data_IF_535540506449
#
_entry.id   IF_535540506449
#
_cell.length_a   1.000
_cell.length_b   1.000
_cell.length_c   1.000
_cell.angle_alpha   90.00
_cell.angle_beta   90.00
_cell.angle_gamma   90.00
#
_symmetry.space_group_name_H-M   'P 1'
#
loop_
_entity.id
_entity.type
_entity.pdbx_description
1 polymer ?
#
# COMPACT_ATOMS: atom_id res chain seq x y z
N UNK A 1 -33.98 26.88 -0.83
CA UNK A 1 -34.20 25.57 -0.83
C UNK A 1 -33.21 25.08 -1.56
N UNK A 2 -32.35 24.84 -1.58
CA UNK A 2 -31.20 24.24 -3.01
C UNK A 2 -31.36 22.92 -2.65
N UNK A 3 -31.66 22.47 -4.28
CA UNK A 3 -31.82 21.09 -3.95
C UNK A 3 -30.42 20.43 -4.16
N UNK A 4 -30.36 19.65 -2.28
CA UNK A 4 -29.72 19.01 -2.34
C UNK A 4 -29.81 17.29 -3.38
N UNK A 5 -29.00 16.64 -4.08
CA UNK A 5 -28.79 15.36 -5.13
C UNK A 5 -29.00 14.56 -3.67
N UNK A 6 -30.41 13.89 -3.56
CA UNK A 6 -30.88 13.49 -2.81
C UNK A 6 -30.45 11.52 -2.34
N UNK A 7 -29.25 11.22 -3.33
CA UNK A 7 -28.66 10.01 -3.74
C UNK A 7 -27.65 9.83 -3.63
N UNK A 8 -27.52 8.78 -2.38
CA UNK A 8 -25.97 8.09 -1.98
C UNK A 8 -25.37 8.07 -3.24
N UNK A 9 -25.74 7.01 -3.71
CA UNK A 9 -24.60 7.04 -5.13
C UNK A 9 -24.16 8.34 -5.96
N UNK A 10 -24.78 9.45 -5.60
CA UNK A 10 -23.70 10.43 -6.18
C UNK A 10 -22.86 11.00 -5.37
N UNK A 11 -22.86 11.13 -4.12
CA UNK A 11 -22.10 11.46 -2.68
C UNK A 11 -21.32 9.80 -2.90
N UNK A 12 -21.24 8.85 -3.09
CA UNK A 12 -20.25 7.85 -3.13
C UNK A 12 -19.24 7.74 -4.40
N UNK A 13 -19.77 7.96 -5.38
CA UNK A 13 -18.85 8.38 -6.76
C UNK A 13 -18.04 9.59 -6.30
N UNK A 14 -18.42 10.72 -6.05
CA UNK A 14 -18.06 11.87 -5.99
C UNK A 14 -16.55 11.46 -4.51
N UNK A 15 -16.74 11.25 -3.80
CA UNK A 15 -15.83 11.01 -2.38
C UNK A 15 -14.42 9.84 -3.19
N UNK A 16 -15.69 8.84 -4.05
CA UNK A 16 -14.71 7.77 -4.15
C UNK A 16 -13.49 8.39 -5.27
N UNK A 17 -14.21 9.31 -6.38
CA UNK A 17 -13.48 10.09 -7.34
C UNK A 17 -12.37 11.09 -6.52
N UNK A 18 -12.11 11.11 -5.56
CA UNK A 18 -11.32 12.31 -4.60
C UNK A 18 -10.66 11.40 -4.13
N UNK A 19 -10.98 10.52 -3.44
CA UNK A 19 -9.66 9.56 -3.02
C UNK A 19 -8.71 8.67 -4.47
N UNK A 20 -9.61 8.03 -5.25
CA UNK A 20 -8.55 7.71 -6.20
C UNK A 20 -7.96 8.61 -7.10
N UNK A 21 -8.29 10.01 -7.23
CA UNK A 21 -7.51 10.96 -7.40
C UNK A 21 -6.25 11.11 -7.20
N UNK A 22 -6.09 11.30 -5.43
CA UNK A 22 -5.34 10.98 -4.29
C UNK A 22 -4.27 10.45 -4.37
N UNK A 23 -5.09 9.24 -4.73
CA UNK A 23 -3.77 7.58 -4.93
C UNK A 23 -2.90 8.03 -6.20
N UNK A 24 -3.62 8.18 -7.24
CA UNK A 24 -3.27 8.85 -8.31
C UNK A 24 -2.09 10.05 -8.50
N UNK A 25 -2.14 11.09 -8.05
CA UNK A 25 -1.68 11.88 -7.66
C UNK A 25 -0.23 12.32 -7.09
N UNK A 26 -0.49 11.29 -5.47
CA UNK A 26 0.19 11.41 -4.53
C UNK A 26 1.70 11.09 -5.41
N UNK A 27 1.90 9.84 -6.00
CA UNK A 27 3.27 9.52 -6.44
C UNK A 27 3.80 11.18 -7.76
N UNK A 28 2.66 11.46 -8.08
CA UNK A 28 3.10 12.03 -9.87
C UNK A 28 3.22 13.77 -9.79
N UNK A 29 2.28 14.31 -8.81
CA UNK A 29 2.26 16.07 -8.54
C UNK A 29 3.01 16.41 -7.41
N UNK A 30 3.03 18.38 -7.54
CA UNK A 30 3.56 18.31 -6.79
C UNK A 30 3.35 18.50 -5.24
N UNK A 31 3.93 19.21 -3.99
CA UNK A 31 2.83 19.06 -2.60
C UNK A 31 1.83 20.05 -2.86
N UNK A 32 1.67 21.18 -3.71
CA UNK A 32 0.72 22.29 -3.75
C UNK A 32 -0.89 21.37 -3.95
N UNK A 33 -0.40 20.86 -5.42
CA UNK A 33 -1.40 20.41 -6.00
C UNK A 33 -1.99 18.85 -4.99
N UNK A 34 -1.53 18.43 -3.79
CA UNK A 34 -1.83 17.56 -3.32
C UNK A 34 -2.61 17.92 -2.18
N UNK A 35 -2.37 19.21 -2.25
CA UNK A 35 -2.85 19.86 -0.60
C UNK A 35 -4.07 20.69 -1.20
N UNK A 36 -4.37 21.03 -2.47
CA UNK A 36 -5.75 21.83 -2.61
C UNK A 36 -6.40 20.43 -2.41
N UNK A 37 -6.06 19.43 -3.53
CA UNK A 37 -6.89 17.92 -3.73
C UNK A 37 -7.38 17.28 -2.32
N UNK A 38 -6.52 17.79 -1.48
CA UNK A 38 -6.81 16.78 -0.14
C UNK A 38 -7.85 17.78 0.82
N UNK A 39 -7.52 18.82 0.55
CA UNK A 39 -8.64 19.72 2.01
C UNK A 39 -10.41 19.69 0.33
N UNK A 40 -9.99 19.73 -0.53
CA UNK A 40 -11.44 19.37 -1.45
C UNK A 40 -12.09 18.04 -0.59
N UNK A 41 -11.10 17.26 -0.71
CA UNK A 41 -11.64 15.82 0.02
C UNK A 41 -12.21 15.82 1.45
N UNK A 42 -11.26 16.55 2.24
CA UNK A 42 -11.76 17.12 3.65
C UNK A 42 -12.91 17.79 3.57
N UNK A 43 -12.94 18.95 3.07
CA UNK A 43 -14.33 19.84 3.08
C UNK A 43 -15.66 18.29 2.62
N UNK A 44 -15.42 18.14 1.42
CA UNK A 44 -16.25 16.97 1.21
C UNK A 44 -16.52 15.99 2.29
N UNK A 45 -15.57 15.10 2.92
CA UNK A 45 -15.76 14.46 3.87
C UNK A 45 -16.73 15.22 4.74
N UNK A 46 -16.81 16.42 5.36
CA UNK A 46 -17.51 17.04 6.26
C UNK A 46 -18.77 17.27 5.97
N UNK A 47 -18.79 17.51 4.19
CA UNK A 47 -20.09 17.48 4.19
C UNK A 47 -21.09 16.39 4.29
N UNK A 48 -20.72 15.47 3.64
CA UNK A 48 -21.37 13.81 3.49
C UNK A 48 -21.39 13.16 4.59
N UNK A 49 -20.53 13.72 5.57
CA UNK A 49 -20.91 13.06 7.56
C UNK A 49 -22.06 13.99 7.75
N UNK A 50 -22.49 15.01 7.25
CA UNK A 50 -23.53 16.05 8.10
C UNK A 50 -25.21 15.32 7.16
N UNK A 51 -24.99 14.52 6.39
CA UNK A 51 -25.93 13.88 5.64
C UNK A 51 -27.02 12.96 6.10
N UNK A 52 -27.19 12.35 7.26
CA UNK A 52 -27.77 11.53 8.18
C UNK A 52 -28.28 10.34 7.07
N UNK A 53 -27.42 9.76 6.08
CA UNK A 53 -27.21 8.48 5.68
C UNK A 53 -27.18 7.55 6.50
N UNK A 54 -27.83 6.63 6.85
CA UNK A 54 -28.23 5.28 8.04
C UNK A 54 -27.94 4.07 7.40
N UNK A 55 -27.82 3.77 5.74
CA UNK A 55 -27.76 3.05 5.29
C UNK A 55 -26.34 1.97 5.63
N UNK A 56 -25.79 0.53 6.18
CA UNK A 56 -25.09 0.38 6.87
C UNK A 56 -23.78 0.49 5.68
N UNK A 57 -24.53 0.18 4.50
CA UNK A 57 -23.18 0.30 3.62
C UNK A 57 -22.25 1.80 3.27
N UNK A 58 -23.78 2.26 3.61
CA UNK A 58 -22.48 4.08 3.42
C UNK A 58 -21.86 4.16 4.46
N UNK A 59 -22.28 3.77 6.11
CA UNK A 59 -21.75 4.08 7.00
C UNK A 59 -20.38 3.11 6.93
N UNK A 60 -20.19 2.41 6.15
CA UNK A 60 -19.10 1.15 5.83
C UNK A 60 -18.01 1.80 4.98
N UNK A 61 -18.54 2.82 3.61
CA UNK A 61 -18.06 3.38 2.62
C UNK A 61 -17.29 4.73 3.69
N UNK A 62 -18.01 5.56 3.94
CA UNK A 62 -17.64 6.58 4.72
C UNK A 62 -16.69 6.16 5.51
N UNK A 63 -16.94 5.28 6.68
CA UNK A 63 -15.71 5.40 7.63
C UNK A 63 -14.36 4.79 6.89
N UNK A 64 -14.22 3.86 5.70
CA UNK A 64 -13.46 3.85 4.56
C UNK A 64 -13.20 4.85 4.41
N UNK A 65 -13.29 5.72 4.19
CA UNK A 65 -13.06 7.00 3.12
C UNK A 65 -12.08 7.89 4.39
N UNK A 66 -12.84 7.91 5.24
CA UNK A 66 -12.17 9.00 6.38
C UNK A 66 -10.70 8.16 6.87
N UNK A 67 -10.71 6.89 6.85
CA UNK A 67 -9.62 5.93 7.42
C UNK A 67 -8.66 6.10 5.98
N UNK A 68 -9.43 6.58 5.00
CA UNK A 68 -8.13 7.13 3.63
C UNK A 68 -7.62 8.90 3.69
N UNK A 69 -8.71 9.64 4.15
CA UNK A 69 -8.18 10.93 4.71
C UNK A 69 -7.33 11.04 5.40
N UNK A 70 -6.89 10.04 6.22
CA UNK A 70 -5.91 10.37 7.55
C UNK A 70 -4.41 9.72 6.67
N UNK A 71 -4.78 8.38 6.39
CA UNK A 71 -3.74 8.23 5.54
C UNK A 71 -3.06 8.94 4.80
N UNK A 72 -3.62 9.94 3.73
CA UNK A 72 -3.25 10.91 2.56
C UNK A 72 -2.47 11.80 3.41
N UNK A 73 -3.44 12.27 5.10
CA UNK A 73 -2.48 13.11 5.53
C UNK A 73 -0.95 13.18 5.95
N UNK A 74 -0.88 12.05 6.57
CA UNK A 74 0.31 11.35 6.52
C UNK A 74 1.32 11.11 5.65
N UNK A 75 0.47 11.22 4.28
CA UNK A 75 1.61 11.13 2.87
C UNK A 75 1.97 12.39 2.84
N UNK A 76 1.44 13.21 2.55
CA UNK A 76 1.10 14.54 2.35
C UNK A 76 2.39 14.77 3.47
N UNK A 77 2.67 14.91 4.58
CA UNK A 77 3.48 15.40 5.63
C UNK A 77 4.77 14.48 5.26
N UNK A 78 5.04 13.22 4.86
CA UNK A 78 6.27 12.45 4.45
C UNK A 78 6.30 13.45 3.15
N UNK A 79 5.63 13.48 2.01
CA UNK A 79 5.89 14.15 0.93
C UNK A 79 6.64 15.33 1.13
N UNK A 80 6.40 16.19 1.79
CA UNK A 80 7.00 17.70 2.62
C UNK A 80 8.57 17.37 2.65
N UNK A 81 8.34 16.76 3.50
CA UNK A 81 10.02 16.18 4.24
C UNK A 81 10.71 15.89 2.49
N UNK A 82 9.99 14.69 2.05
CA UNK A 82 10.75 14.16 0.75
C UNK A 82 11.36 15.52 -0.36
N UNK A 83 10.40 16.52 -0.33
CA UNK A 83 10.70 17.70 -1.07
C UNK A 83 11.30 19.24 -0.79
N UNK A 84 11.81 18.63 1.11
CA UNK A 84 12.47 20.12 1.67
C UNK A 84 11.88 21.11 2.11
N UNK A 85 10.46 20.79 1.88
CA UNK A 85 9.55 21.91 2.87
C UNK A 85 9.51 21.52 4.15
N UNK A 86 9.67 21.14 4.95
CA UNK A 86 9.91 20.37 6.00
C UNK A 86 10.96 19.60 6.84
N UNK A 87 11.18 19.71 7.71
CA UNK A 87 11.89 18.44 8.33
C UNK A 87 11.21 17.32 8.43
N UNK A 88 11.94 15.60 8.81
CA UNK A 88 11.47 14.72 9.41
C UNK A 88 11.02 14.87 10.67
N UNK A 89 11.96 15.36 11.57
CA UNK A 89 11.34 15.25 12.93
C UNK A 89 10.25 16.61 13.24
N UNK A 90 10.38 17.42 12.37
CA UNK A 90 9.27 18.55 12.23
C UNK A 90 7.41 17.96 12.14
N UNK A 91 7.58 16.81 11.73
CA UNK A 91 6.56 16.24 10.81
C UNK A 91 6.54 14.75 11.68
N UNK A 92 7.17 14.39 11.97
CA UNK A 92 6.79 12.66 12.29
C UNK A 92 6.19 12.37 13.21
N UNK A 93 5.81 13.25 14.53
CA UNK A 93 4.51 12.98 15.10
C UNK A 93 3.26 13.14 14.97
N UNK A 94 3.58 14.18 13.90
CA UNK A 94 2.15 14.73 12.70
C UNK A 94 1.61 13.43 12.05
N UNK A 95 2.69 13.01 11.19
CA UNK A 95 2.19 11.77 10.49
C UNK A 95 1.74 10.68 11.14
N UNK A 96 2.54 10.61 12.37
CA UNK A 96 2.11 8.89 13.10
C UNK A 96 1.06 9.16 13.99
N UNK A 97 0.52 10.53 14.25
CA UNK A 97 -0.96 10.50 14.51
C UNK A 97 -1.80 10.82 13.62
N UNK A 98 -1.49 11.18 12.59
CA UNK A 98 -2.24 10.70 11.36
C UNK A 98 -2.70 9.02 10.84
N UNK A 99 -1.17 8.47 10.68
CA UNK A 99 -1.53 7.07 10.93
C UNK A 99 -2.07 6.46 11.55
N UNK A 100 -1.82 6.70 12.88
CA UNK A 100 -2.75 6.17 14.43
C UNK A 100 -4.38 6.28 14.30
N UNK A 101 -4.97 7.86 13.56
CA UNK A 101 -6.19 8.08 13.29
C UNK A 101 -6.62 7.13 12.12
N UNK A 102 -5.84 6.75 11.37
CA UNK A 102 -6.23 5.82 9.82
C UNK A 102 -6.36 4.39 10.56
N UNK A 103 -5.37 4.04 11.21
CA UNK A 103 -5.89 2.33 11.81
C UNK A 103 -7.18 2.04 12.59
N UNK A 104 -7.45 3.19 13.25
CA UNK A 104 -9.00 3.23 14.29
C UNK A 104 -10.13 3.11 13.07
N UNK A 105 -9.64 3.04 12.11
CA UNK A 105 -11.27 2.95 10.97
C UNK A 105 -10.47 1.22 10.60
N UNK A 106 -11.32 -0.24 10.89
CA UNK A 106 -11.04 -1.33 10.52
C UNK A 106 -11.64 -1.88 9.39
N UNK A 107 -10.65 -2.32 8.20
CA UNK A 107 -11.91 -2.73 7.14
C UNK A 107 -13.12 -3.55 7.27
N UNK A 108 -14.38 -3.12 6.91
CA UNK A 108 -15.53 -4.15 6.89
C UNK A 108 -14.85 -5.45 6.68
N UNK A 109 -15.67 -6.05 7.97
CA UNK A 109 -15.44 -7.58 7.69
C UNK A 109 -16.33 -8.78 6.54
N UNK A 110 -15.65 -9.37 5.79
CA UNK A 110 -15.76 -10.08 4.60
C UNK A 110 -17.24 -11.31 5.54
N UNK A 111 -17.38 -11.04 6.45
CA UNK A 111 -18.36 -12.06 7.05
C UNK A 111 -19.35 -10.87 8.07
N UNK A 112 -19.67 -10.04 7.85
CA UNK A 112 -20.41 -8.72 7.78
C UNK A 112 -22.08 -9.43 7.14
N UNK A 113 -22.76 -8.90 7.74
CA UNK A 113 -24.03 -9.54 7.35
C UNK A 113 -24.25 -8.20 5.77
N UNK A 114 -23.86 -7.38 6.05
CA UNK A 114 -23.46 -6.72 4.69
C UNK A 114 -23.07 -7.07 3.47
N UNK A 115 -21.93 -8.09 3.38
CA UNK A 115 -21.09 -9.10 2.57
C UNK A 115 -22.21 -10.39 1.83
N UNK A 116 -22.93 -11.24 3.35
CA UNK A 116 -23.17 -12.40 3.28
C UNK A 116 -25.03 -12.28 2.74
N UNK A 117 -25.80 -11.17 3.03
CA UNK A 117 -26.96 -11.12 2.42
C UNK A 117 -27.31 -10.07 1.53
N UNK A 118 -26.32 -9.48 0.96
CA UNK A 118 -26.27 -8.51 0.12
C UNK A 118 -26.13 -9.30 -1.42
N UNK A 119 -26.37 -8.71 -2.40
CA UNK A 119 -26.85 -9.34 -3.61
C UNK A 119 -25.69 -8.91 -4.33
N UNK A 120 -25.04 -9.56 -5.41
CA UNK A 120 -23.55 -9.55 -6.27
C UNK A 120 -23.37 -8.04 -6.34
N UNK A 121 -23.91 -7.28 -6.13
CA UNK A 121 -23.39 -5.91 -6.82
C UNK A 121 -22.58 -5.38 -5.53
N UNK A 122 -23.68 -5.87 -4.26
CA UNK A 122 -23.15 -5.07 -2.78
C UNK A 122 -21.89 -6.24 -2.98
N UNK A 123 -22.06 -7.13 -2.43
CA UNK A 123 -21.11 -8.23 -2.27
C UNK A 123 -19.51 -7.33 -2.84
N UNK A 124 -19.52 -7.33 -4.38
CA UNK A 124 -18.10 -7.14 -5.22
C UNK A 124 -17.56 -5.72 -4.49
N UNK A 125 -18.86 -4.95 -4.09
CA UNK A 125 -18.63 -3.23 -3.45
C UNK A 125 -17.70 -3.81 -1.80
N UNK A 126 -18.43 -4.51 -1.23
CA UNK A 126 -18.09 -4.72 0.51
C UNK A 126 -16.57 -5.32 -0.03
N UNK A 127 -16.47 -6.47 -0.79
CA UNK A 127 -15.11 -7.07 -1.28
C UNK A 127 -14.01 -5.96 -1.63
N UNK A 128 -14.22 -5.03 -2.64
CA UNK A 128 -13.62 -4.46 -2.95
C UNK A 128 -13.22 -2.92 -1.88
N UNK A 129 -14.39 -2.80 -1.18
CA UNK A 129 -14.00 -1.92 0.09
C UNK A 129 -12.63 -2.54 1.17
N UNK A 130 -12.99 -3.97 1.22
CA UNK A 130 -12.17 -4.60 2.60
C UNK A 130 -11.09 -4.40 2.03
N UNK A 131 -10.52 -5.02 0.82
CA UNK A 131 -9.25 -4.78 -0.18
C UNK A 131 -8.40 -3.22 -0.10
N UNK A 132 -9.85 -2.32 -0.30
CA UNK A 132 -8.53 -1.03 -0.29
C UNK A 132 -8.63 -0.43 1.62
N UNK A 133 -9.49 -1.01 2.66
CA UNK A 133 -8.65 -1.13 4.29
C UNK A 133 -7.81 -2.08 4.45
N UNK A 134 -7.51 -3.37 3.85
CA UNK A 134 -6.45 -3.84 4.29
C UNK A 134 -5.42 -3.77 3.60
N UNK A 135 -5.36 -3.17 2.17
CA UNK A 135 -4.00 -1.86 1.30
C UNK A 135 -3.97 -0.92 2.71
N UNK A 136 -4.84 0.10 2.56
CA UNK A 136 -4.68 0.84 3.95
C UNK A 136 -3.43 1.18 5.20
N UNK A 137 -4.37 -0.04 6.02
CA UNK A 137 -3.74 -0.48 6.83
C UNK A 137 -1.98 -1.49 7.01
N UNK A 138 -1.82 -2.05 5.94
CA UNK A 138 -0.68 -2.69 5.35
C UNK A 138 -0.04 -1.27 5.06
N UNK A 139 0.17 -0.68 4.21
CA UNK A 139 0.83 0.91 3.96
C UNK A 139 1.04 1.38 5.49
N UNK A 140 0.16 1.98 6.32
CA UNK A 140 0.11 3.04 7.43
C UNK A 140 0.53 1.69 8.81
N UNK A 141 0.54 0.71 8.65
CA UNK A 141 0.72 -0.26 9.75
C UNK A 141 2.45 -0.50 9.79
N UNK A 142 2.86 -1.05 8.21
CA UNK A 142 4.07 -1.19 8.52
C UNK A 142 5.52 -0.01 9.05
N UNK A 143 4.84 1.43 8.54
CA UNK A 143 5.05 2.61 8.61
C UNK A 143 5.07 3.33 10.26
N UNK A 144 4.07 2.55 11.24
CA UNK A 144 3.78 2.86 12.54
C UNK A 144 5.12 1.85 13.01
N UNK A 145 4.82 0.43 12.49
CA UNK A 145 6.18 -0.52 13.07
C UNK A 145 7.15 -0.12 12.68
N UNK A 146 7.78 0.52 12.08
CA UNK A 146 9.08 1.22 11.94
C UNK A 146 9.40 2.21 12.67
N UNK A 147 8.59 3.23 12.82
CA UNK A 147 8.59 4.80 13.20
C UNK A 147 8.45 4.01 15.12
N UNK A 148 7.79 3.47 15.36
CA UNK A 148 7.50 3.10 17.08
C UNK A 148 9.09 2.71 17.59
N UNK A 149 9.82 1.80 17.05
CA UNK A 149 11.24 0.88 17.30
C UNK A 149 11.95 1.83 17.88
N UNK A 150 11.90 3.20 17.39
CA UNK A 150 12.62 4.29 17.99
C UNK A 150 12.70 5.32 18.94
N UNK A 151 11.54 5.18 19.77
CA UNK A 151 11.05 5.46 20.53
C UNK A 151 10.82 5.02 21.87
N UNK A 152 10.08 5.59 23.17
CA UNK A 152 10.06 5.09 24.56
C UNK A 152 8.93 4.45 24.42
N UNK A 153 8.14 3.33 24.95
CA UNK A 153 6.89 2.40 25.21
C UNK A 153 5.76 3.51 25.31
N UNK A 154 6.37 4.57 25.82
CA UNK A 154 4.79 5.60 25.79
C UNK A 154 4.38 6.48 25.04
N UNK A 155 5.27 7.11 24.36
CA UNK A 155 5.37 7.75 23.06
C UNK A 155 4.25 7.95 22.04
N UNK A 156 3.47 6.42 21.99
CA UNK A 156 2.26 6.65 20.94
C UNK A 156 1.36 7.16 22.51
N UNK A 157 1.55 6.72 23.60
CA UNK A 157 0.52 7.52 24.22
C UNK A 157 0.28 9.08 25.00
N UNK A 158 1.56 9.26 24.63
CA UNK A 158 1.28 10.37 24.89
C UNK A 158 1.04 11.35 23.41
N UNK A 159 1.31 10.95 22.39
CA UNK A 159 0.66 11.43 21.02
C UNK A 159 -0.86 11.41 21.31
N UNK A 160 -1.46 10.04 21.42
CA UNK A 160 -2.59 10.40 21.44
C UNK A 160 -3.58 11.18 22.32
N UNK A 161 -2.93 11.62 23.91
CA UNK A 161 -3.56 11.82 24.62
C UNK A 161 -3.19 13.73 23.94
N UNK A 162 -2.44 14.14 23.64
CA UNK A 162 -2.14 15.33 23.12
C UNK A 162 -2.71 15.55 22.03
N UNK A 163 -3.47 14.94 20.79
CA UNK A 163 -4.18 14.95 20.48
C UNK A 163 -5.74 15.13 20.64
N UNK A 164 -6.43 14.95 21.79
CA UNK A 164 -7.61 15.23 22.41
C UNK A 164 -7.65 16.50 22.73
N UNK A 165 -6.47 17.46 22.80
CA UNK A 165 -6.71 18.84 22.72
C UNK A 165 -7.14 19.78 21.60
N UNK A 166 -7.89 20.93 21.48
CA UNK A 166 -7.91 21.64 20.55
C UNK A 166 -6.58 22.34 19.62
N UNK A 167 -5.87 22.48 20.25
CA UNK A 167 -4.36 23.06 20.32
C UNK A 167 -3.95 21.99 19.48
N UNK A 168 -3.35 20.81 19.42
CA UNK A 168 -3.16 19.97 18.79
C UNK A 168 -3.61 19.88 17.18
N UNK A 169 -4.89 19.58 17.69
CA UNK A 169 -5.83 19.32 16.16
C UNK A 169 -5.51 20.44 15.36
N UNK A 170 -5.56 21.84 15.82
CA UNK A 170 -5.04 23.19 14.56
C UNK A 170 -3.42 23.39 14.53
N UNK A 171 -2.78 22.75 15.67
CA UNK A 171 -1.48 22.96 15.13
C UNK A 171 -1.67 21.21 13.54
N UNK A 172 -1.58 20.29 14.13
CA UNK A 172 -1.95 19.35 13.16
C UNK A 172 -2.37 19.74 11.46
N UNK A 173 -4.01 20.41 11.64
CA UNK A 173 -4.46 21.02 10.30
C UNK A 173 -3.38 22.14 10.12
N UNK A 174 -2.69 23.08 10.75
CA UNK A 174 -1.52 24.08 10.04
C UNK A 174 -0.74 23.56 9.12
N UNK A 175 -0.10 22.12 9.95
CA UNK A 175 0.78 21.44 9.10
C UNK A 175 0.25 20.70 8.25
N UNK A 176 -1.21 21.07 8.06
CA UNK A 176 -1.45 19.72 6.41
C UNK A 176 -2.19 20.80 5.62
N UNK A 177 -2.43 21.91 6.10
CA UNK A 177 -3.63 22.72 5.60
C UNK A 177 -2.93 24.16 4.92
N UNK A 178 -1.79 24.22 4.29
CA UNK A 178 -0.78 25.57 4.48
C UNK A 178 -1.32 26.98 3.53
N UNK A 179 -2.01 26.50 3.12
CA UNK A 179 -2.59 27.93 2.57
C UNK A 179 -3.52 28.96 3.09
N UNK A 180 -3.17 30.23 2.66
CA UNK A 180 -4.17 31.23 3.62
C UNK A 180 -5.76 30.83 3.36
N UNK A 181 -6.27 30.56 2.17
CA UNK A 181 -7.54 30.04 2.27
C UNK A 181 -8.40 29.35 2.95
N UNK A 182 -7.71 28.00 3.16
CA UNK A 182 -8.35 27.29 3.90
C UNK A 182 -7.72 27.63 5.52
N UNK A 183 -6.71 28.05 6.03
CA UNK A 183 -6.37 29.03 6.95
C UNK A 183 -7.76 29.79 7.49
N UNK A 184 -8.63 30.26 6.36
CA UNK A 184 -9.79 31.21 6.94
C UNK A 184 -10.82 29.99 6.95
N UNK A 185 -10.52 29.32 5.86
CA UNK A 185 -11.94 28.09 6.37
C UNK A 185 -12.10 27.21 7.07
N UNK A 186 -11.00 27.33 8.46
CA UNK A 186 -10.90 25.67 9.19
C UNK A 186 -12.16 25.84 9.79
N UNK A 187 -13.48 26.66 10.14
CA UNK A 187 -14.96 25.93 10.62
C UNK A 187 -15.87 24.93 9.30
N UNK A 188 -14.89 24.53 8.45
CA UNK A 188 -15.69 23.72 7.07
C UNK A 188 -14.94 22.63 7.11
N UNK A 189 -13.90 22.30 8.18
CA UNK A 189 -12.62 20.85 7.89
C UNK A 189 -13.06 19.75 8.50
N UNK A 190 -13.02 18.59 8.14
CA UNK A 190 -13.17 17.61 8.84
C UNK A 190 -12.25 17.22 9.79
N UNK A 191 -10.82 17.49 9.50
CA UNK A 191 -9.82 16.88 10.55
C UNK A 191 -10.42 18.45 12.16
N UNK A 192 -10.85 19.08 12.06
CA UNK A 192 -11.43 20.01 12.51
C UNK A 192 -12.65 19.32 13.80
N UNK A 193 -13.25 18.51 12.77
CA UNK A 193 -14.60 18.21 13.50
C UNK A 193 -14.88 17.51 14.81
N UNK A 194 -15.65 17.38 15.28
CA UNK A 194 -15.24 17.36 16.79
C UNK A 194 -15.05 15.66 16.54
N UNK A 195 -15.79 14.77 16.18
CA UNK A 195 -15.39 13.60 16.21
C UNK A 195 -14.53 12.98 15.00
N UNK A 196 -13.19 13.80 14.88
CA UNK A 196 -12.44 13.21 13.80
C UNK A 196 -11.32 12.20 14.38
N UNK A 197 -10.78 12.74 15.91
CA UNK A 197 -9.87 12.03 16.57
C UNK A 197 -10.57 11.62 17.45
N UNK A 198 -12.07 10.73 17.95
CA UNK A 198 -12.44 10.61 19.08
C UNK A 198 -12.48 9.08 19.33
N UNK A 199 -12.39 8.57 18.10
CA UNK A 199 -11.53 7.33 17.98
C UNK A 199 -9.77 6.64 17.85
N UNK A 200 -9.38 7.75 18.04
CA UNK A 200 -7.71 7.52 17.69
C UNK A 200 -7.48 6.13 18.73
N UNK A 201 -6.60 5.35 18.50
CA UNK A 201 -6.07 4.37 19.35
C UNK A 201 -4.72 4.51 19.69
N UNK A 202 -4.10 4.03 20.32
CA UNK A 202 -2.97 4.12 21.01
C UNK A 202 -2.15 2.69 20.53
N UNK A 203 -2.97 1.69 19.91
CA UNK A 203 -3.07 0.14 19.56
C UNK A 203 -2.20 0.57 18.14
N UNK A 204 -0.88 -0.60 18.28
CA UNK A 204 -0.29 -0.21 16.79
C UNK A 204 -0.12 -1.65 16.07
N UNK A 205 -0.69 -2.03 15.09
CA UNK A 205 -1.03 -3.36 14.07
C UNK A 205 0.29 -4.67 14.81
N UNK A 206 -0.22 -5.60 15.21
CA UNK A 206 0.85 -6.45 14.99
C UNK A 206 1.46 -7.70 13.85
N UNK A 207 2.45 -7.79 13.98
CA UNK A 207 3.24 -8.85 13.19
C UNK A 207 1.67 -9.70 12.23
N UNK A 208 0.85 -10.40 12.85
CA UNK A 208 -0.29 -11.54 13.01
C UNK A 208 -0.76 -10.10 11.88
N UNK A 209 -1.30 -8.79 12.74
CA UNK A 209 -2.19 -8.06 12.05
C UNK A 209 -2.35 -7.85 10.31
N UNK A 210 -0.80 -6.95 10.70
CA UNK A 210 -0.10 -6.84 9.15
C UNK A 210 -0.32 -7.99 8.14
N UNK A 211 0.38 -9.33 8.61
CA UNK A 211 0.53 -10.68 7.57
C UNK A 211 -1.19 -10.88 6.92
N UNK A 212 -2.32 -10.57 7.22
CA UNK A 212 -3.80 -10.44 6.94
C UNK A 212 -3.78 -9.46 6.12
N UNK A 213 -3.80 -8.23 6.38
CA UNK A 213 -3.79 -6.91 5.76
C UNK A 213 -2.73 -7.18 4.29
N UNK A 214 -1.28 -7.83 4.66
CA UNK A 214 -0.69 -8.25 3.14
C UNK A 214 -1.17 -9.12 2.27
N UNK A 215 -1.72 -10.19 3.11
CA UNK A 215 -2.25 -11.32 1.88
C UNK A 215 -3.48 -10.74 1.55
N UNK A 216 -4.47 -9.97 1.90
CA UNK A 216 -5.45 -9.07 0.87
C UNK A 216 -4.69 -7.42 -0.21
N UNK A 217 -3.86 -6.85 0.67
CA UNK A 217 -3.30 -5.93 -0.54
C UNK A 217 -2.36 -6.47 -1.80
N UNK A 218 -1.65 -7.60 -1.34
CA UNK A 218 -0.86 -8.07 -2.10
C UNK A 218 -2.23 -8.83 -3.72
N UNK A 219 -3.32 -9.22 -3.68
CA UNK A 219 -4.38 -9.42 -4.53
C UNK A 219 -4.91 -8.05 -5.14
N UNK A 220 -5.23 -6.94 -4.20
CA UNK A 220 -4.96 -5.76 -4.73
C UNK A 220 -4.17 -5.29 -6.10
N UNK A 221 -3.13 -5.42 -5.53
CA UNK A 221 -2.14 -5.14 -6.39
C UNK A 221 -1.35 -6.03 -7.27
N UNK A 222 -1.62 -7.26 -7.47
CA UNK A 222 -0.77 -8.42 -7.71
C UNK A 222 -0.11 -8.19 -9.05
N UNK A 223 -0.47 -6.92 -10.28
CA UNK A 223 0.39 -7.05 -11.20
C UNK A 223 1.34 -5.97 -10.74
N UNK A 224 1.53 -4.53 -10.00
CA UNK A 224 2.33 -4.03 -9.76
C UNK A 224 3.20 -4.89 -8.73
N UNK A 225 4.08 -4.92 -9.57
CA UNK A 225 5.85 -5.62 -9.28
C UNK A 225 6.29 -4.51 -8.06
N UNK A 226 6.32 -3.04 -7.52
CA UNK A 226 6.93 -2.40 -6.97
C UNK A 226 5.88 -2.42 -5.84
N UNK A 227 4.74 -2.91 -5.69
CA UNK A 227 3.97 -3.03 -4.54
C UNK A 227 4.25 -3.92 -4.13
N UNK A 228 4.48 -5.37 -4.67
CA UNK A 228 5.15 -6.61 -4.42
C UNK A 228 6.33 -6.31 -3.26
N UNK A 229 7.08 -5.71 -3.86
CA UNK A 229 8.48 -5.60 -3.72
C UNK A 229 8.67 -4.77 -2.28
N UNK A 230 7.81 -3.83 -2.25
CA UNK A 230 7.68 -2.84 -1.05
C UNK A 230 7.16 -3.69 0.11
N UNK A 231 6.56 -4.53 0.13
CA UNK A 231 5.73 -5.45 0.96
C UNK A 231 6.64 -6.72 1.75
N UNK A 232 7.09 -7.11 0.13
CA UNK A 232 8.81 -7.63 1.03
C UNK A 232 9.81 -7.57 1.53
N UNK A 233 10.30 -6.07 1.13
CA UNK A 233 11.40 -5.42 2.03
C UNK A 233 11.21 -5.23 3.80
N UNK A 234 9.53 -4.88 3.76
CA UNK A 234 9.12 -4.78 5.17
C UNK A 234 9.62 -6.52 6.24
N UNK A 235 9.55 -7.53 5.63
CA UNK A 235 10.25 -8.27 6.33
C UNK A 235 11.45 -9.33 5.81
N UNK A 236 12.33 -8.35 4.63
CA UNK A 236 13.29 -9.03 4.02
C UNK A 236 14.26 -7.62 4.86
N UNK A 237 15.78 -8.13 5.86
CA UNK A 237 17.02 -7.24 5.80
C UNK A 237 18.19 -7.63 5.55
N UNK A 238 18.21 -7.21 3.78
CA UNK A 238 19.43 -7.21 3.11
C UNK A 238 21.10 -7.80 3.79
N UNK A 239 21.23 -6.80 5.26
CA UNK A 239 22.19 -6.88 5.91
C UNK A 239 21.80 -8.09 6.97
N UNK A 240 21.33 -8.82 7.47
CA UNK A 240 21.09 -9.84 8.56
C UNK A 240 20.65 -10.75 8.15
N UNK A 241 20.03 -10.94 6.90
CA UNK A 241 19.21 -12.40 6.85
C UNK A 241 20.38 -13.01 5.46
N UNK A 242 20.43 -14.11 5.31
CA UNK A 242 21.26 -15.32 4.73
C UNK A 242 20.53 -15.68 3.46
N UNK A 243 19.22 -15.17 3.91
CA UNK A 243 18.06 -16.11 3.04
C UNK A 243 16.42 -15.68 3.22
N UNK A 244 15.91 -14.96 2.07
CA UNK A 244 14.34 -14.10 2.58
C UNK A 244 13.45 -15.10 3.21
N UNK A 245 12.28 -14.23 3.97
CA UNK A 245 11.60 -14.91 5.25
C UNK A 245 10.19 -15.61 4.08
N UNK A 246 9.69 -16.51 4.25
CA UNK A 246 8.33 -16.73 3.78
C UNK A 246 7.44 -15.72 3.57
N UNK A 247 6.54 -15.21 2.75
CA UNK A 247 5.72 -14.11 2.34
C UNK A 247 4.78 -13.89 2.84
N UNK A 248 4.18 -15.51 3.05
CA UNK A 248 2.96 -15.73 3.40
C UNK A 248 1.36 -15.82 2.66
N UNK A 249 1.90 -15.07 1.59
CA UNK A 249 1.02 -14.95 0.10
C UNK A 249 1.22 -15.83 -1.15
N UNK A 250 0.57 -16.13 -1.57
CA UNK A 250 0.82 -16.39 -3.34
C UNK A 250 -0.09 -15.78 -4.25
N UNK A 251 0.73 -16.01 -5.55
CA UNK A 251 -0.26 -15.43 -6.40
C UNK A 251 -0.33 -16.22 -7.99
N UNK A 252 0.57 -17.48 -7.60
CA UNK A 252 0.62 -18.11 -8.86
C UNK A 252 0.28 -19.79 -8.47
N UNK A 253 -1.01 -19.61 -7.61
CA UNK A 253 -1.65 -20.79 -6.96
C UNK A 253 -2.17 -21.70 -8.23
N UNK A 254 -2.62 -20.81 -9.14
CA UNK A 254 -3.38 -21.73 -10.12
C UNK A 254 -2.25 -22.28 -11.38
N UNK A 255 -0.80 -21.90 -11.31
CA UNK A 255 0.13 -22.90 -12.04
C UNK A 255 0.82 -24.06 -11.75
N UNK A 256 1.24 -24.83 -12.07
CA UNK A 256 2.25 -25.90 -12.02
C UNK A 256 3.35 -25.62 -10.93
N UNK A 257 3.76 -26.21 -9.87
CA UNK A 257 4.63 -26.08 -8.45
C UNK A 257 6.20 -25.93 -9.30
N UNK A 258 6.59 -26.50 -9.95
CA UNK A 258 7.31 -27.05 -10.57
C UNK A 258 7.42 -27.18 -12.47
N UNK A 259 8.11 -26.98 -13.44
CA UNK A 259 8.25 -27.54 -14.60
C UNK A 259 8.47 -28.85 -15.09
N UNK A 260 7.76 -29.79 -15.56
CA UNK A 260 8.24 -31.63 -15.59
C UNK A 260 9.25 -31.83 -16.64
N UNK A 261 10.60 -31.84 -16.02
CA UNK A 261 11.59 -32.12 -16.90
C UNK A 261 12.33 -31.23 -17.39
N UNK A 262 12.96 -30.64 -16.93
CA UNK A 262 14.46 -29.68 -17.16
C UNK A 262 15.54 -30.31 -18.20
N UNK A 263 14.90 -32.08 -18.11
CA UNK A 263 15.72 -32.73 -18.58
C UNK A 263 15.76 -33.00 -20.28
N UNK A 264 14.82 -32.99 -20.71
CA UNK A 264 14.27 -32.99 -22.31
C UNK A 264 14.03 -31.08 -22.67
N UNK A 265 14.94 -30.74 -23.29
CA UNK A 265 15.06 -29.40 -23.82
C UNK A 265 13.93 -29.03 -24.60
N UNK A 266 12.67 -29.80 -24.65
CA UNK A 266 11.64 -29.27 -25.47
C UNK A 266 10.25 -28.53 -24.20
N UNK A 267 10.68 -28.41 -23.05
CA UNK A 267 10.01 -27.50 -21.84
C UNK A 267 10.62 -26.55 -21.70
N UNK A 268 11.19 -25.96 -22.61
CA UNK A 268 11.73 -24.53 -22.52
C UNK A 268 10.80 -23.16 -22.35
N UNK A 269 9.85 -23.42 -23.36
CA UNK A 269 8.74 -22.46 -23.80
C UNK A 269 8.14 -21.38 -22.87
N UNK A 270 7.46 -21.10 -23.14
CA UNK A 270 6.34 -19.80 -22.22
C UNK A 270 5.62 -20.66 -21.67
N UNK A 271 5.02 -21.38 -22.07
CA UNK A 271 4.11 -22.30 -21.81
C UNK A 271 4.35 -23.39 -20.22
N UNK A 272 5.84 -23.40 -20.01
CA UNK A 272 6.16 -24.08 -18.89
C UNK A 272 6.16 -23.34 -17.72
N UNK A 273 5.76 -22.03 -17.46
CA UNK A 273 6.08 -20.91 -16.44
C UNK A 273 5.56 -21.22 -15.19
N UNK A 274 6.14 -21.90 -14.59
CA UNK A 274 5.61 -22.58 -12.93
C UNK A 274 5.94 -21.55 -11.81
N UNK A 275 5.46 -21.90 -10.69
CA UNK A 275 5.32 -20.98 -9.63
C UNK A 275 7.01 -20.82 -9.12
N UNK A 276 7.66 -22.17 -9.01
CA UNK A 276 8.90 -21.47 -8.86
C UNK A 276 9.53 -20.67 -9.20
N UNK A 277 9.25 -20.31 -10.61
CA UNK A 277 10.18 -19.46 -11.67
C UNK A 277 9.65 -17.91 -11.23
N UNK A 278 8.19 -17.80 -10.92
CA UNK A 278 7.87 -16.66 -10.43
C UNK A 278 8.52 -16.02 -9.48
N UNK A 279 8.62 -17.20 -8.29
CA UNK A 279 9.31 -17.48 -7.27
C UNK A 279 10.89 -16.94 -7.05
N UNK A 280 11.65 -17.15 -7.65
CA UNK A 280 13.27 -17.29 -7.94
C UNK A 280 13.29 -16.01 -8.45
N UNK A 281 12.11 -15.14 -9.56
CA UNK A 281 12.16 -14.12 -9.76
C UNK A 281 12.08 -13.10 -8.84
N UNK A 282 10.80 -13.63 -7.87
CA UNK A 282 10.57 -12.41 -6.62
C UNK A 282 11.49 -12.51 -5.70
N UNK A 283 12.52 -13.11 -5.80
CA UNK A 283 13.38 -13.47 -4.47
C UNK A 283 15.04 -12.65 -4.98
N UNK A 284 15.05 -12.88 -6.23
CA UNK A 284 15.92 -11.96 -7.26
C UNK A 284 15.67 -10.63 -6.99
N UNK A 285 14.65 -9.46 -7.39
CA UNK A 285 14.18 -8.52 -7.90
C UNK A 285 14.04 -7.71 -5.94
N UNK A 286 13.91 -8.49 -5.09
CA UNK A 286 13.59 -8.18 -3.68
C UNK A 286 15.28 -8.01 -3.30
N UNK A 287 15.83 -8.79 -3.70
CA UNK A 287 17.34 -8.97 -2.82
C UNK A 287 17.97 -7.83 -3.74
N UNK A 288 17.89 -7.01 -4.96
CA UNK A 288 18.51 -6.35 -5.73
C UNK A 288 17.76 -5.02 -4.57
N UNK A 289 16.40 -5.03 -4.79
CA UNK A 289 16.33 -3.78 -4.46
C UNK A 289 16.38 -3.35 -2.38
N UNK A 290 16.43 -4.55 -2.15
CA UNK A 290 16.90 -4.25 -0.51
C UNK A 290 18.48 -3.85 -0.63
N UNK A 291 19.40 -4.21 -1.79
CA UNK A 291 20.75 -3.97 -1.57
C UNK A 291 20.95 -2.45 -1.80
N UNK A 292 19.99 -2.17 -2.90
CA UNK A 292 20.05 -0.34 -3.27
C UNK A 292 19.43 0.08 -1.97
N UNK A 293 19.21 -0.14 -1.37
CA UNK A 293 17.68 0.44 -0.21
C UNK A 293 19.19 0.94 1.16
N UNK A 294 20.50 -0.62 1.06
CA UNK A 294 20.99 -0.25 1.85
C UNK A 294 22.26 0.91 1.56
N UNK A 295 22.36 1.61 0.27
CA UNK A 295 22.78 2.59 0.10
C UNK A 295 22.42 4.13 0.30
N UNK A 296 21.15 4.02 0.66
CA UNK A 296 20.57 5.18 0.79
C UNK A 296 20.78 5.60 2.39
N UNK A 297 21.64 6.59 2.53
CA UNK A 297 21.71 7.01 4.19
C UNK A 297 20.27 7.46 4.34
N UNK A 298 19.85 7.21 5.30
CA UNK A 298 18.84 7.43 6.24
C UNK A 298 19.11 8.04 7.80
N UNK A 299 18.27 9.54 7.89
CA UNK A 299 17.83 10.28 8.34
C UNK A 299 17.21 9.50 9.70
N UNK A 300 17.73 9.66 10.98
CA UNK A 300 17.16 9.24 12.11
C UNK A 300 15.44 8.70 11.94
N UNK A 301 14.89 10.45 12.57
CA UNK A 301 13.22 10.48 12.16
C UNK A 301 12.49 10.06 10.50
N UNK A 302 13.27 9.48 9.91
CA UNK A 302 12.66 9.12 8.36
C UNK A 302 12.34 8.02 8.65
N UNK A 303 11.36 7.70 8.45
CA UNK A 303 10.79 5.70 8.04
C UNK A 303 11.92 5.02 7.07
N UNK A 304 12.07 3.90 7.54
CA UNK A 304 13.12 3.22 6.90
C UNK A 304 12.39 2.84 5.21
N UNK A 305 11.02 2.97 5.06
CA UNK A 305 10.30 2.12 4.00
C UNK A 305 9.00 3.48 4.20
N UNK A 306 8.97 4.38 2.84
CA UNK A 306 7.77 5.29 3.27
C UNK A 306 6.50 4.44 3.05
N UNK A 307 5.69 5.42 2.95
CA UNK A 307 4.11 4.55 2.27
C UNK A 307 4.38 4.30 0.79
N UNK A 308 3.84 3.06 0.36
CA UNK A 308 4.39 3.08 -1.33
C UNK A 308 3.91 3.99 -2.70
N UNK A 309 3.08 4.79 -1.90
CA UNK A 309 2.41 5.69 -2.69
C UNK A 309 3.90 6.97 -3.07
N UNK A 310 4.38 6.79 -1.93
CA UNK A 310 5.53 7.62 -1.97
C UNK A 310 7.14 7.40 -2.32
N UNK A 311 7.30 6.02 -2.69
CA UNK A 311 8.33 5.06 -2.59
C UNK A 311 8.58 5.91 -4.31
N UNK A 312 10.22 5.45 -4.53
CA UNK A 312 10.74 5.42 -5.57
C UNK A 312 10.45 4.11 -6.57
N UNK A 313 10.54 4.03 -7.78
CA UNK A 313 10.46 2.65 -8.25
C UNK A 313 11.62 1.51 -7.49
N UNK A 314 11.30 0.61 -7.03
CA UNK A 314 12.27 -0.76 -6.90
C UNK A 314 12.66 -1.71 -7.51
N UNK A 315 12.02 -1.62 -8.66
CA UNK A 315 11.99 -2.33 -10.12
C UNK A 315 12.68 -1.58 -11.18
N UNK A 316 13.46 -2.37 -11.81
CA UNK A 316 13.31 -1.94 -13.65
C UNK A 316 11.86 -1.64 -14.31
N UNK A 317 12.20 -0.75 -15.35
CA UNK A 317 10.83 -1.53 -16.31
C UNK A 317 10.68 -2.74 -16.76
N UNK A 318 11.85 -3.09 -17.43
CA UNK A 318 11.44 -4.46 -18.07
C UNK A 318 11.60 -5.47 -16.92
N UNK A 319 11.85 -5.30 -15.30
CA UNK A 319 11.58 -6.11 -14.39
C UNK A 319 9.80 -6.12 -14.16
N UNK A 320 9.33 -4.80 -14.27
CA UNK A 320 7.70 -4.68 -14.11
C UNK A 320 7.20 -5.42 -15.55
N UNK A 321 7.62 -4.99 -16.56
CA UNK A 321 6.82 -5.36 -17.59
C UNK A 321 6.87 -6.94 -17.84
N UNK A 322 7.78 -7.49 -17.28
CA UNK A 322 7.85 -9.34 -16.96
C UNK A 322 6.76 -9.62 -16.44
N UNK A 323 7.37 -9.29 -15.28
CA UNK A 323 6.10 -9.44 -14.40
C UNK A 323 4.56 -9.43 -14.36
N UNK A 324 4.36 -8.31 -14.77
CA UNK A 324 3.12 -7.94 -15.76
C UNK A 324 2.19 -9.00 -16.76
N UNK A 325 3.52 -9.27 -17.35
CA UNK A 325 3.16 -10.43 -18.73
C UNK A 325 2.93 -12.02 -18.48
N UNK A 326 3.75 -12.24 -16.97
CA UNK A 326 3.48 -13.53 -16.16
C UNK A 326 2.35 -14.06 -15.45
N UNK A 327 1.95 -11.97 -14.61
CA UNK A 327 0.37 -12.50 -14.53
C UNK A 327 -0.69 -12.24 -15.19
N UNK A 328 -0.93 -11.62 -16.37
CA UNK A 328 -1.57 -11.89 -17.67
C UNK A 328 -1.69 -13.52 -18.17
N UNK A 329 -0.72 -14.02 -18.49
CA UNK A 329 -0.23 -15.79 -18.75
C UNK A 329 -1.22 -16.14 -17.43
N UNK A 330 -0.62 -16.09 -16.62
CA UNK A 330 -1.50 -16.59 -15.23
C UNK A 330 -2.87 -16.54 -15.51
N UNK A 331 -3.94 -15.30 -16.08
CA UNK A 331 -5.12 -15.27 -15.88
C UNK A 331 -5.49 -15.36 -17.47
N UNK A 332 -4.46 -16.34 -18.23
CA UNK A 332 -5.06 -17.14 -19.75
C UNK A 332 -5.61 -15.73 -20.63
N UNK A 333 -4.98 -14.26 -20.30
CA UNK A 333 -5.86 -13.58 -21.05
C UNK A 333 -4.93 -13.51 -22.36
N UNK A 334 -5.87 -12.87 -23.43
CA UNK A 334 -5.37 -13.02 -24.61
C UNK A 334 -4.12 -12.10 -24.66
N UNK A 335 -2.93 -12.23 -25.54
CA UNK A 335 -2.21 -11.27 -25.53
C UNK A 335 -1.31 -11.12 -27.07
N UNK A 336 -2.03 -9.55 -27.29
CA UNK A 336 -1.56 -8.94 -27.88
C UNK A 336 0.15 -8.91 -28.44
N UNK A 337 0.22 -8.96 -30.20
CA UNK A 337 1.62 -9.21 -30.15
C UNK A 337 2.54 -10.40 -29.16
N UNK A 338 1.66 -11.53 -29.53
CA UNK A 338 1.65 -12.75 -29.44
C UNK A 338 3.64 -13.19 -29.44
N UNK A 339 4.29 -12.47 -30.02
CA UNK A 339 5.89 -13.06 -30.45
C UNK A 339 6.60 -11.71 -29.67
N UNK A 340 6.07 -10.65 -29.45
CA UNK A 340 7.15 -10.04 -28.50
C UNK A 340 7.15 -9.90 -27.23
N UNK A 341 5.68 -10.80 -26.67
CA UNK A 341 5.53 -10.84 -25.39
C UNK A 341 6.14 -12.06 -24.93
N UNK A 342 6.07 -13.41 -25.96
CA UNK A 342 6.41 -14.08 -25.73
C UNK A 342 8.32 -14.58 -25.49
N UNK A 343 8.67 -13.33 -26.41
CA UNK A 343 10.08 -13.17 -26.05
C UNK A 343 10.66 -12.51 -24.49
N UNK A 344 10.14 -11.28 -24.36
CA UNK A 344 10.24 -10.80 -22.55
C UNK A 344 9.80 -12.06 -21.78
N UNK A 345 8.85 -12.76 -22.17
CA UNK A 345 8.63 -14.00 -20.95
C UNK A 345 9.95 -14.90 -20.82
N UNK A 346 10.29 -15.39 -21.97
CA UNK A 346 11.32 -16.27 -22.49
C UNK A 346 12.65 -15.68 -21.73
N UNK A 347 13.22 -14.70 -22.12
CA UNK A 347 14.60 -14.22 -21.19
C UNK A 347 14.44 -13.96 -19.91
N UNK A 348 13.14 -13.92 -19.65
CA UNK A 348 13.09 -13.92 -17.80
C UNK A 348 12.91 -15.32 -17.20
N UNK A 349 12.98 -15.89 -18.06
CA UNK A 349 12.99 -17.61 -17.70
C UNK A 349 14.00 -17.96 -18.12
N UNK A 350 14.89 -17.19 -18.89
CA UNK A 350 15.93 -18.29 -18.95
C UNK A 350 17.10 -17.70 -17.70
N UNK A 351 17.02 -16.43 -17.45
CA UNK A 351 17.45 -15.79 -16.07
C UNK A 351 16.95 -16.65 -14.95
N UNK A 352 15.42 -16.48 -14.64
CA UNK A 352 15.17 -17.78 -13.61
C UNK A 352 15.86 -18.68 -13.35
N UNK A 353 15.74 -19.37 -14.75
CA UNK A 353 16.30 -20.66 -14.53
C UNK A 353 17.71 -21.40 -14.76
N UNK A 354 18.71 -19.83 -15.17
CA UNK A 354 19.97 -20.00 -14.75
C UNK A 354 20.57 -21.01 -16.01
N UNK A 355 20.05 -20.92 -17.39
CA UNK A 355 20.05 -21.18 -18.70
C UNK A 355 21.28 -19.88 -19.31
N UNK A 356 21.43 -20.36 -20.76
CA UNK A 356 22.49 -19.42 -21.34
C UNK A 356 22.51 -18.18 -21.19
N UNK A 357 23.53 -17.49 -20.81
CA UNK A 357 23.40 -15.55 -20.89
C UNK A 357 23.00 -15.20 -19.99
N UNK A 358 22.18 -16.03 -18.65
CA UNK A 358 21.24 -15.72 -17.39
C UNK A 358 21.79 -14.18 -16.84
N UNK A 359 22.99 -13.99 -16.52
CA UNK A 359 23.61 -12.34 -16.36
C UNK A 359 23.22 -12.48 -14.67
N UNK A 360 22.97 -13.12 -13.91
CA UNK A 360 22.53 -13.19 -12.40
C UNK A 360 24.24 -13.14 -11.87
N UNK A 361 24.49 -12.43 -10.60
CA UNK A 361 25.74 -12.83 -10.08
C UNK A 361 25.71 -13.88 -8.73
N UNK A 362 26.79 -14.58 -8.99
CA UNK A 362 27.07 -15.40 -8.03
C UNK A 362 26.29 -15.38 -6.58
N UNK A 363 26.20 -14.25 -6.06
CA UNK A 363 25.94 -13.86 -4.84
C UNK A 363 24.47 -14.08 -4.84
N UNK A 364 23.77 -13.28 -6.03
CA UNK A 364 22.60 -13.59 -5.80
C UNK A 364 21.47 -15.16 -6.29
N UNK A 365 22.27 -16.05 -7.21
CA UNK A 365 22.60 -17.36 -6.83
C UNK A 365 22.21 -18.20 -6.14
N UNK A 366 23.73 -17.75 -5.05
CA UNK A 366 23.35 -18.05 -3.49
C UNK A 366 22.37 -18.16 -2.72
N UNK A 367 22.51 -16.92 -2.59
CA UNK A 367 21.35 -16.31 -1.84
C UNK A 367 19.52 -17.09 -2.56
N UNK A 368 19.34 -17.48 -4.27
CA UNK A 368 18.04 -17.66 -4.56
C UNK A 368 18.10 -19.38 -3.94
N UNK A 369 19.53 -20.13 -3.53
CA UNK A 369 19.66 -20.96 -3.21
C UNK A 369 19.02 -21.80 -2.07
N UNK A 370 19.99 -20.70 -0.91
CA UNK A 370 19.61 -20.76 0.85
C UNK A 370 18.56 -20.44 0.67
N UNK A 371 17.65 -19.49 -0.01
CA UNK A 371 16.49 -19.05 0.51
C UNK A 371 15.23 -20.24 0.23
N UNK A 372 15.49 -20.97 -0.99
CA UNK A 372 14.75 -22.17 -1.82
C UNK A 372 14.76 -23.45 -0.39
N UNK A 373 15.82 -23.83 -0.49
CA UNK A 373 16.45 -24.50 0.91
C UNK A 373 15.85 -24.46 2.31
N UNK A 374 15.83 -23.11 3.06
CA UNK A 374 15.06 -23.17 3.78
C UNK A 374 13.05 -23.11 3.85
N UNK A 375 12.94 -22.80 2.47
CA UNK A 375 11.35 -23.13 2.36
C UNK A 375 10.51 -25.01 2.10
N UNK A 376 11.91 -25.34 2.00
CA UNK A 376 11.34 -27.48 1.84
C UNK A 376 11.71 -27.66 3.08
N UNK A 377 12.27 -26.97 4.35
CA UNK A 377 12.35 -27.77 5.94
C UNK A 377 11.43 -26.96 6.36
#
# INVERSE_FOLDING_TARGET
>A
MEHHPTDINVYTHKVFAHCKQLLLWLPAKDVSDITEALHAFDQLLLNVASLQFHQPQWTAFLSEMQGYFFFFCGCLLFKRSLKGQSTWKEIEGAATLCYLASVSYRPIDKHSDLYLQGDLTNRLFVKYLHKMGCYRLSQVGHVLCDVVKKHSSNWIYDLTVRCCTPQCKEQLYDLVFTFRDMRRGRGKSFLLSENAFNNVTSTIPTKSDLAEYDQVSVLLNSTDLNSIIWLCLHYYNATKDEAQPNYNFSLFDNLPYSSSSLSSGLNLGVESLCQLDTEVFLIAVVYSAGRLLQQVRQEPSRPQLLPKVLCRQFCTPEQAEWWQLACKFREKLELDNFTKLRLILMRGLDTVRLTEGHGMSASLILHVARTLQNKVI
#
